data_IF_901140746716
#
_entry.id   IF_901140746716
#
_cell.length_a   1.000
_cell.length_b   1.000
_cell.length_c   1.000
_cell.angle_alpha   90.00
_cell.angle_beta   90.00
_cell.angle_gamma   90.00
#
_symmetry.space_group_name_H-M   'P 1'
#
loop_
_entity.id
_entity.type
_entity.pdbx_description
1 polymer ?
#
# COMPACT_ATOMS: atom_id res chain seq x y z
N UNK A 1 -34.42 -16.39 -3.04
CA UNK A 1 -33.25 -15.12 -3.31
C UNK A 1 -32.83 -15.21 -2.02
N UNK A 2 -32.03 -15.74 -0.52
CA UNK A 2 -32.18 -14.99 0.52
C UNK A 2 -31.27 -14.11 0.07
N UNK A 3 -31.11 -12.80 0.83
CA UNK A 3 -29.98 -11.62 0.67
C UNK A 3 -29.50 -11.98 1.23
N UNK A 4 -28.18 -12.44 0.94
CA UNK A 4 -27.00 -12.61 1.69
C UNK A 4 -26.80 -10.91 2.82
N UNK A 5 -26.91 -11.07 4.36
CA UNK A 5 -26.72 -10.28 4.63
C UNK A 5 -25.29 -9.64 4.94
N UNK A 6 -24.66 -9.01 4.08
CA UNK A 6 -23.31 -8.21 4.31
C UNK A 6 -23.36 -7.91 5.91
N UNK A 7 -22.19 -7.96 6.09
CA UNK A 7 -21.43 -7.30 7.53
C UNK A 7 -20.78 -5.91 6.68
N UNK A 8 -20.99 -5.21 7.66
CA UNK A 8 -20.36 -3.65 7.72
C UNK A 8 -19.56 -3.65 8.44
N UNK A 9 -18.53 -3.18 7.91
CA UNK A 9 -16.91 -3.32 9.09
C UNK A 9 -16.43 -1.94 9.58
N UNK A 10 -15.98 -1.33 10.28
CA UNK A 10 -15.65 -0.25 10.76
C UNK A 10 -14.44 0.78 9.17
N UNK A 11 -14.33 1.85 8.76
CA UNK A 11 -12.98 2.21 8.16
C UNK A 11 -12.07 1.57 9.01
N UNK A 12 -11.44 1.36 10.07
CA UNK A 12 -10.63 1.18 10.76
C UNK A 12 -10.69 -0.18 10.72
N UNK A 13 -11.09 -0.80 11.21
CA UNK A 13 -11.37 -2.46 10.38
C UNK A 13 -11.46 -2.70 8.72
N UNK A 14 -11.69 -1.92 8.03
CA UNK A 14 -11.04 -1.78 6.78
C UNK A 14 -9.65 -1.72 6.49
N UNK A 15 -9.20 -1.39 7.20
CA UNK A 15 -7.81 -1.05 6.55
C UNK A 15 -7.05 -2.13 7.18
N UNK A 16 -7.37 -2.68 8.50
CA UNK A 16 -6.86 -3.67 8.69
C UNK A 16 -6.83 -5.27 7.31
N UNK A 17 -8.36 -5.47 7.46
CA UNK A 17 -8.54 -6.05 6.44
C UNK A 17 -7.67 -5.49 5.33
N UNK A 18 -7.68 -4.97 4.49
CA UNK A 18 -6.53 -3.88 3.53
C UNK A 18 -5.03 -4.28 3.62
N UNK A 19 -4.59 -4.49 4.65
CA UNK A 19 -3.26 -5.17 4.60
C UNK A 19 -3.00 -6.39 4.60
N UNK A 20 -4.17 -7.02 4.38
CA UNK A 20 -3.74 -8.51 3.94
C UNK A 20 -4.81 -8.81 2.52
N UNK A 21 -5.99 -8.36 2.40
CA UNK A 21 -6.89 -8.48 1.37
C UNK A 21 -7.50 -7.19 0.37
N UNK A 22 -7.52 -7.80 -0.82
CA UNK A 22 -8.04 -6.49 -1.61
C UNK A 22 -9.32 -6.60 -1.76
N UNK A 23 -10.12 -5.30 -2.19
CA UNK A 23 -11.38 -4.93 -2.37
C UNK A 23 -12.22 -6.03 -3.16
N UNK A 24 -11.87 -6.66 -3.74
CA UNK A 24 -12.74 -7.70 -4.65
C UNK A 24 -13.09 -8.99 -3.86
N UNK A 25 -11.86 -9.02 -2.73
CA UNK A 25 -12.34 -10.28 -2.12
C UNK A 25 -12.97 -10.40 -0.59
N UNK A 26 -13.45 -8.63 0.12
CA UNK A 26 -14.48 -8.36 0.50
C UNK A 26 -15.73 -8.98 -0.01
N UNK A 27 -15.66 -8.35 -0.91
CA UNK A 27 -16.91 -9.14 -2.01
C UNK A 27 -17.68 -10.48 -1.64
N UNK A 28 -16.43 -11.08 -2.22
CA UNK A 28 -15.98 -12.36 -1.74
C UNK A 28 -16.83 -13.42 -0.79
N UNK A 29 -16.41 -12.63 0.46
CA UNK A 29 -16.72 -12.61 1.58
C UNK A 29 -17.78 -12.13 2.07
N UNK A 30 -18.74 -11.41 1.14
CA UNK A 30 -19.83 -11.41 2.20
C UNK A 30 -19.76 -9.64 2.69
N UNK A 31 -18.70 -9.25 2.49
CA UNK A 31 -18.17 -7.96 3.43
C UNK A 31 -18.44 -6.63 2.52
N UNK A 32 -18.85 -5.32 3.32
CA UNK A 32 -18.98 -4.40 2.76
C UNK A 32 -17.57 -3.37 3.04
N UNK A 33 -16.96 -3.49 2.17
CA UNK A 33 -15.89 -2.32 2.81
C UNK A 33 -16.56 -0.93 2.66
N UNK A 34 -16.41 0.08 3.57
CA UNK A 34 -16.92 1.53 3.26
C UNK A 34 -16.06 2.45 2.43
N UNK A 35 -15.52 1.97 1.05
CA UNK A 35 -14.82 2.78 0.00
C UNK A 35 -15.56 3.98 -0.60
N UNK A 36 -15.09 5.57 -0.54
CA UNK A 36 -15.30 6.21 -0.79
C UNK A 36 -15.90 6.20 -2.45
N UNK A 37 -15.22 5.54 -3.22
CA UNK A 37 -15.11 5.31 -4.74
C UNK A 37 -16.71 4.53 -5.37
N UNK A 38 -16.90 3.62 -4.03
CA UNK A 38 -18.07 2.65 -3.89
C UNK A 38 -19.44 3.18 -3.30
N UNK A 39 -19.19 4.19 -2.89
CA UNK A 39 -19.75 4.86 -1.32
C UNK A 39 -20.85 5.55 -2.36
N UNK A 40 -22.44 5.21 -2.32
CA UNK A 40 -23.41 6.34 -2.52
C UNK A 40 -23.23 7.42 -2.51
N UNK A 41 -23.97 8.07 -3.62
CA UNK A 41 -23.38 9.76 -2.78
C UNK A 41 -24.08 10.37 -1.87
N UNK A 42 -25.32 9.57 -1.32
CA UNK A 42 -26.30 10.40 -0.40
C UNK A 42 -26.01 9.35 0.86
N UNK A 43 -25.09 8.89 0.95
CA UNK A 43 -24.81 7.98 2.32
C UNK A 43 -23.84 8.50 3.13
N UNK A 44 -24.79 8.64 4.50
CA UNK A 44 -23.33 9.26 5.63
C UNK A 44 -22.63 8.20 5.79
N UNK A 45 -21.51 7.95 5.32
CA UNK A 45 -20.81 6.99 5.67
C UNK A 45 -19.70 7.24 5.98
N UNK A 46 -19.00 6.87 7.43
CA UNK A 46 -18.39 6.93 7.10
C UNK A 46 -16.77 6.42 6.16
N UNK A 47 -16.23 6.57 5.34
CA UNK A 47 -15.62 6.19 4.45
C UNK A 47 -14.11 5.96 4.54
N UNK A 48 -13.31 4.70 3.65
CA UNK A 48 -12.40 5.02 3.19
C UNK A 48 -11.73 5.71 2.20
N UNK A 49 -11.14 6.96 2.01
CA UNK A 49 -10.47 7.23 1.11
C UNK A 49 -9.82 6.54 0.28
N UNK A 50 -10.28 5.91 -0.74
CA UNK A 50 -9.05 5.57 -2.18
C UNK A 50 -8.49 6.57 -3.19
N UNK A 51 -6.90 6.67 -3.42
CA UNK A 51 -6.85 7.58 -4.18
C UNK A 51 -5.62 6.76 -4.89
N UNK A 52 -5.63 6.86 -5.79
CA UNK A 52 -4.54 6.74 -6.72
C UNK A 52 -3.03 7.49 -6.82
N UNK A 53 -2.15 6.49 -6.44
CA UNK A 53 -1.05 6.56 -6.05
C UNK A 53 0.38 5.90 -6.49
N UNK A 54 1.49 6.25 -6.58
CA UNK A 54 2.84 5.98 -6.96
C UNK A 54 3.77 5.53 -6.46
N UNK A 55 4.48 4.11 -6.48
CA UNK A 55 5.67 3.85 -5.74
C UNK A 55 7.15 3.63 -6.58
N UNK A 56 7.62 4.42 -6.00
CA UNK A 56 9.44 4.57 -6.37
C UNK A 56 10.35 4.11 -5.38
N UNK A 57 10.86 3.10 -5.74
CA UNK A 57 11.77 2.53 -5.05
C UNK A 57 13.37 2.53 -5.72
N UNK A 58 14.27 2.79 -5.11
CA UNK A 58 15.78 3.50 -5.90
C UNK A 58 16.56 3.19 -4.89
N UNK A 59 17.87 2.23 -5.21
CA UNK A 59 18.69 1.36 -4.34
C UNK A 59 20.16 2.63 -4.16
N UNK A 60 20.54 3.14 -3.82
CA UNK A 60 21.43 4.20 -3.43
C UNK A 60 22.66 4.01 -3.29
N UNK A 61 23.39 2.86 -2.02
CA UNK A 61 24.47 2.31 -2.54
C UNK A 61 23.70 1.01 -1.93
N UNK A 62 24.30 -0.21 -2.43
CA UNK A 62 24.73 -1.55 -2.29
C UNK A 62 25.28 -1.99 -1.33
N UNK A 63 26.20 -1.20 -0.48
CA UNK A 63 27.39 -1.30 0.98
C UNK A 63 27.42 -0.42 1.51
N UNK A 64 27.31 0.11 2.68
CA UNK A 64 26.09 -0.85 3.09
C UNK A 64 24.84 -0.47 2.23
N UNK A 65 23.60 -1.13 2.15
CA UNK A 65 22.63 -1.70 1.14
C UNK A 65 21.60 0.04 2.12
N UNK A 66 20.93 0.80 0.98
CA UNK A 66 20.60 2.21 1.20
C UNK A 66 19.30 2.50 -0.12
N UNK A 67 18.46 2.89 0.45
CA UNK A 67 17.19 2.86 -0.89
C UNK A 67 16.43 4.49 -0.16
N UNK A 68 16.08 4.68 -1.45
CA UNK A 68 14.92 6.08 -1.42
C UNK A 68 13.56 5.35 -2.09
N UNK A 69 12.33 5.36 -1.07
CA UNK A 69 11.49 5.34 -1.84
C UNK A 69 10.67 6.34 -1.16
N UNK A 70 9.90 6.34 -2.15
CA UNK A 70 8.55 7.94 -2.32
C UNK A 70 7.20 6.67 -2.51
N UNK A 71 6.30 7.37 -1.75
CA UNK A 71 4.95 7.30 -2.57
C UNK A 71 3.85 8.45 -2.40
N UNK A 72 3.88 8.59 -3.63
CA UNK A 72 3.01 9.75 -4.23
C UNK A 72 1.75 9.56 -4.59
N UNK A 73 0.65 10.36 -4.09
CA UNK A 73 -0.24 10.60 -4.14
C UNK A 73 -0.87 11.93 -4.64
N UNK A 74 -1.15 12.10 -6.18
CA UNK A 74 -1.35 13.59 -7.07
C UNK A 74 -2.20 14.06 -6.32
N UNK A 75 -3.43 13.37 -6.45
CA UNK A 75 -4.66 13.73 -6.20
C UNK A 75 -5.13 14.46 -4.45
N UNK A 76 -3.61 14.02 -3.82
CA UNK A 76 -3.86 14.65 -2.13
C UNK A 76 -2.88 15.94 -2.17
N UNK A 77 -1.95 16.39 -2.97
CA UNK A 77 -0.85 16.69 -3.44
C UNK A 77 -0.36 16.50 -2.53
N UNK A 78 0.10 14.93 -1.59
CA UNK A 78 0.94 14.17 -0.81
C UNK A 78 1.92 13.85 -1.61
N UNK A 79 3.23 13.33 -0.92
CA UNK A 79 4.18 12.04 -0.74
C UNK A 79 4.67 11.81 0.35
N UNK A 80 4.93 10.69 0.55
CA UNK A 80 5.70 9.95 1.75
C UNK A 80 6.82 9.79 0.85
N UNK A 81 8.05 10.37 1.71
CA UNK A 81 9.55 9.70 1.22
C UNK A 81 10.50 9.26 2.54
N UNK A 82 11.20 8.39 1.94
CA UNK A 82 12.16 7.46 3.14
C UNK A 82 13.76 8.16 2.26
N UNK A 83 14.37 7.82 3.00
CA UNK A 83 16.06 7.71 2.67
C UNK A 83 16.49 6.89 4.02
N UNK A 84 17.30 5.61 3.39
CA UNK A 84 18.22 5.38 4.61
C UNK A 84 18.42 4.12 4.57
N UNK A 85 19.82 3.31 4.89
CA UNK A 85 19.80 1.96 5.45
C UNK A 85 19.09 0.97 5.70
N UNK A 86 19.00 -0.30 4.94
CA UNK A 86 18.00 -1.39 5.37
C UNK A 86 18.60 -2.49 5.31
N UNK A 87 18.62 -3.54 6.40
CA UNK A 87 19.23 -4.69 6.31
C UNK A 87 18.44 -5.85 5.95
N UNK A 88 19.55 -6.38 4.62
CA UNK A 88 18.90 -7.25 4.31
C UNK A 88 19.73 -8.46 3.89
N UNK A 89 18.67 -9.81 4.84
CA UNK A 89 19.85 -10.98 4.61
C UNK A 89 20.47 -11.16 3.51
N UNK A 90 21.55 -12.18 3.26
CA UNK A 90 22.08 -12.71 1.84
C UNK A 90 21.86 -13.97 1.39
N UNK A 91 20.76 -14.33 2.32
CA UNK A 91 20.40 -15.74 2.47
C UNK A 91 19.15 -15.73 1.73
N UNK A 92 18.48 -14.57 1.54
CA UNK A 92 17.13 -14.51 0.97
C UNK A 92 17.00 -14.76 -0.66
N UNK A 93 16.84 -15.40 -1.67
CA UNK A 93 16.84 -15.79 -2.86
C UNK A 93 16.46 -14.35 -3.64
N UNK A 94 15.82 -13.52 -3.01
CA UNK A 94 15.13 -12.75 -4.30
C UNK A 94 15.97 -11.65 -4.12
N UNK A 95 16.03 -11.10 -5.25
CA UNK A 95 17.41 -10.04 -5.88
C UNK A 95 16.38 -8.67 -5.26
N UNK A 96 17.40 -6.99 -4.45
CA UNK A 96 16.70 -6.16 -4.17
C UNK A 96 15.94 -5.61 -5.53
N UNK A 97 15.27 -5.45 -6.06
CA UNK A 97 15.01 -4.22 -7.41
C UNK A 97 14.67 -2.82 -7.55
N UNK A 98 14.70 -2.09 -7.85
CA UNK A 98 14.19 -0.37 -8.49
C UNK A 98 12.91 -0.82 -9.19
N UNK A 99 12.07 0.22 -8.59
CA UNK A 99 11.15 0.51 -9.44
C UNK A 99 10.50 2.40 -9.87
N UNK A 100 10.06 2.40 -10.62
CA UNK A 100 9.68 4.00 -11.01
C UNK A 100 8.39 4.01 -11.47
N UNK A 101 7.71 5.31 -10.37
CA UNK A 101 5.99 5.28 -10.56
C UNK A 101 5.39 4.04 -11.07
N UNK A 102 5.50 2.96 -10.12
CA UNK A 102 4.62 1.55 -10.18
C UNK A 102 3.32 2.35 -9.73
N UNK A 103 1.95 2.14 -10.13
CA UNK A 103 1.20 2.37 -9.80
C UNK A 103 -0.26 1.23 -8.35
N UNK A 104 -0.45 2.12 -7.86
CA UNK A 104 -1.34 1.73 -6.74
C UNK A 104 -2.34 2.14 -5.56
N UNK A 105 -2.82 2.14 -4.98
CA UNK A 105 -4.07 3.03 -4.07
C UNK A 105 -3.57 3.43 -2.55
N UNK A 106 -3.63 4.16 -2.45
CA UNK A 106 -3.53 4.54 -1.27
C UNK A 106 -5.21 4.42 -0.77
N UNK A 107 -5.36 4.04 0.40
CA UNK A 107 -6.43 3.94 1.28
C UNK A 107 -6.32 4.69 2.71
N UNK A 108 -7.25 5.56 3.13
CA UNK A 108 -6.96 6.36 4.32
C UNK A 108 -8.43 6.37 4.67
N UNK A 109 -8.60 6.31 6.05
CA UNK A 109 -9.39 6.74 6.91
C UNK A 109 -9.27 7.93 7.80
N UNK A 110 -10.23 9.11 7.80
CA UNK A 110 -10.21 10.05 8.91
C UNK A 110 -10.21 11.26 7.86
N UNK A 111 -8.83 11.69 8.44
CA UNK A 111 -8.06 13.00 7.38
C UNK A 111 -6.93 12.48 6.28
N UNK A 112 -6.69 13.46 5.43
CA UNK A 112 -5.49 13.21 4.85
C UNK A 112 -4.13 12.88 5.82
N UNK A 113 -3.09 12.63 5.67
CA UNK A 113 -2.01 12.89 6.04
C UNK A 113 -1.36 14.36 6.33
N UNK A 114 -0.79 14.71 7.60
CA UNK A 114 -0.24 16.04 7.56
C UNK A 114 1.13 15.87 7.40
N UNK A 115 1.51 17.09 6.75
CA UNK A 115 3.17 16.89 6.38
C UNK A 115 3.47 16.92 7.76
N UNK A 116 4.77 16.29 7.64
CA UNK A 116 5.81 15.78 8.96
C UNK A 116 6.07 14.17 9.28
N UNK A 117 6.82 13.76 10.25
CA UNK A 117 6.74 12.67 10.67
C UNK A 117 6.25 11.52 10.75
N UNK A 118 6.05 9.96 9.76
CA UNK A 118 5.56 9.07 9.94
C UNK A 118 6.14 7.75 10.12
N UNK A 119 5.23 6.96 10.96
CA UNK A 119 6.17 5.54 11.02
C UNK A 119 5.51 4.80 9.79
N UNK A 120 6.47 3.60 9.46
CA UNK A 120 5.58 3.01 8.33
C UNK A 120 6.42 1.80 8.38
N UNK A 121 5.28 0.70 8.32
CA UNK A 121 6.03 -0.80 7.48
C UNK A 121 5.53 -0.64 6.34
N UNK A 122 6.58 -2.53 5.83
CA UNK A 122 6.28 -2.15 4.62
C UNK A 122 6.36 -4.26 4.44
N UNK A 123 4.91 -4.64 3.50
CA UNK A 123 4.77 -6.37 3.82
C UNK A 123 4.74 -6.50 1.90
N UNK A 124 5.65 -6.98 1.85
CA UNK A 124 6.09 -8.04 0.55
C UNK A 124 5.59 -9.16 0.70
N UNK A 125 4.75 -9.45 -0.58
CA UNK A 125 4.71 -10.97 -1.42
C UNK A 125 5.07 -11.15 -2.69
N UNK A 126 6.41 -11.83 -2.79
CA UNK A 126 7.37 -11.79 -3.73
C UNK A 126 6.36 -12.50 -4.80
N UNK A 127 6.62 -12.85 -6.03
CA UNK A 127 6.47 -13.26 -7.34
C UNK A 127 6.71 -14.68 -7.02
N UNK A 128 5.83 -15.76 -6.78
CA UNK A 128 6.21 -17.20 -6.63
C UNK A 128 6.88 -17.22 -7.96
N UNK A 129 7.70 -18.23 -8.30
CA UNK A 129 8.29 -19.07 -9.81
C UNK A 129 7.29 -19.71 -9.53
N UNK A 130 7.45 -19.89 -11.04
CA UNK A 130 6.50 -20.33 -11.75
C UNK A 130 6.80 -22.24 -11.63
N UNK A 131 5.84 -23.10 -11.19
CA UNK A 131 5.17 -24.22 -10.72
C UNK A 131 5.86 -25.49 -11.79
N UNK A 132 5.47 -24.89 -13.20
CA UNK A 132 6.06 -25.38 -14.39
C UNK A 132 6.51 -24.67 -15.14
N UNK A 133 7.24 -24.80 -16.78
CA UNK A 133 7.47 -24.71 -17.87
C UNK A 133 6.65 -23.85 -18.38
N UNK A 134 5.16 -24.08 -18.22
CA UNK A 134 4.34 -23.54 -18.63
C UNK A 134 3.91 -22.05 -19.26
N UNK A 135 4.02 -21.15 -19.75
CA UNK A 135 3.85 -19.54 -20.00
C UNK A 135 2.59 -19.38 -18.96
N UNK A 136 2.80 -18.97 -17.79
CA UNK A 136 2.17 -18.23 -16.61
C UNK A 136 1.38 -17.42 -17.30
N UNK A 137 -0.43 -17.42 -17.46
CA UNK A 137 -1.43 -16.12 -18.36
C UNK A 137 -0.79 -15.56 -17.32
N UNK A 138 -0.05 -14.12 -17.23
CA UNK A 138 -0.61 -12.88 -16.66
C UNK A 138 -0.71 -13.14 -14.73
N UNK A 139 -0.44 -14.38 -14.25
CA UNK A 139 -0.83 -14.25 -13.09
C UNK A 139 0.52 -14.86 -11.92
N UNK A 140 0.73 -13.37 -11.30
CA UNK A 140 0.57 -12.51 -10.26
C UNK A 140 1.76 -11.81 -10.13
N UNK A 141 1.82 -10.11 -10.37
CA UNK A 141 2.93 -9.45 -10.32
C UNK A 141 3.25 -9.79 -8.44
N UNK A 142 4.30 -9.47 -7.77
CA UNK A 142 4.83 -9.61 -6.50
C UNK A 142 3.93 -8.30 -6.25
N UNK A 143 3.37 -8.35 -4.91
CA UNK A 143 2.38 -7.40 -4.03
C UNK A 143 3.58 -6.65 -3.03
N UNK A 144 3.68 -4.96 -3.12
CA UNK A 144 4.04 -4.27 -1.78
C UNK A 144 2.85 -3.99 -1.20
N UNK A 145 2.09 -3.87 0.01
CA UNK A 145 1.73 -3.41 1.03
C UNK A 145 2.62 -2.23 2.45
N UNK A 146 2.09 -1.34 2.03
CA UNK A 146 2.99 0.28 2.60
C UNK A 146 1.95 0.06 4.14
N UNK A 147 1.87 0.09 5.11
CA UNK A 147 1.30 1.15 6.30
C UNK A 147 1.97 2.02 7.18
N UNK A 148 1.17 3.03 6.63
CA UNK A 148 1.41 4.37 7.48
C UNK A 148 0.65 4.10 8.56
N UNK A 149 1.42 4.97 10.02
CA UNK A 149 1.28 5.06 11.28
C UNK A 149 1.60 6.25 12.36
N UNK A 150 0.95 6.67 12.93
CA UNK A 150 1.16 7.12 13.75
C UNK A 150 1.21 6.56 15.62
N UNK A 151 1.93 7.68 16.35
CA UNK A 151 2.15 7.03 17.54
C UNK A 151 0.82 6.02 18.13
N UNK A 152 -0.08 6.27 17.77
CA UNK A 152 -1.98 5.73 18.00
C UNK A 152 -2.30 4.63 17.43
N UNK A 153 -2.04 4.74 16.02
CA UNK A 153 -2.61 3.64 14.80
C UNK A 153 -2.51 4.45 13.56
N UNK A 154 -2.46 2.98 12.54
CA UNK A 154 -2.72 3.10 11.16
C UNK A 154 -3.23 4.60 10.48
N UNK A 155 -3.32 5.23 9.81
CA UNK A 155 -3.65 6.46 9.15
C UNK A 155 -4.07 6.00 7.57
N UNK A 156 -3.36 5.00 7.49
CA UNK A 156 -3.03 4.78 5.68
C UNK A 156 -2.78 3.27 5.15
N UNK A 157 -3.18 2.91 4.27
CA UNK A 157 -2.32 1.45 3.46
C UNK A 157 -2.45 2.29 2.01
N UNK A 158 -1.23 2.12 1.26
CA UNK A 158 -0.85 2.00 0.02
C UNK A 158 -0.38 0.37 -0.63
N UNK A 159 -1.10 0.27 -1.49
CA UNK A 159 -1.37 -1.38 -1.93
C UNK A 159 -0.55 -0.85 -3.44
N UNK A 160 0.00 -1.52 -3.85
CA UNK A 160 0.96 -2.00 -5.52
C UNK A 160 1.14 -3.09 -5.93
N UNK A 161 1.17 -3.74 -7.15
CA UNK A 161 1.53 -5.19 -7.58
C UNK A 161 2.96 -4.61 -8.00
N UNK A 162 4.17 -4.41 -7.49
CA UNK A 162 5.36 -3.86 -7.34
C UNK A 162 6.19 -5.24 -6.59
N UNK A 163 6.75 -6.32 -7.63
CA UNK A 163 7.87 -7.01 -7.09
C UNK A 163 9.03 -6.25 -6.53
N UNK A 164 8.69 -5.88 -5.35
CA UNK A 164 10.28 -5.16 -4.79
C UNK A 164 10.12 -4.79 -3.01
N UNK A 165 11.26 -5.29 -2.40
CA UNK A 165 11.95 -5.17 -1.57
C UNK A 165 11.86 -3.68 -0.93
N UNK A 166 10.75 -3.54 0.38
CA UNK A 166 10.84 -1.82 0.99
C UNK A 166 11.50 -2.57 2.41
N UNK A 167 11.75 -2.20 3.04
CA UNK A 167 11.96 -2.01 4.41
C UNK A 167 11.22 -1.25 5.32
N UNK A 168 10.46 -1.62 6.45
CA UNK A 168 10.15 -0.56 7.41
C UNK A 168 10.60 0.29 7.35
N UNK A 169 10.28 1.42 8.07
CA UNK A 169 10.99 2.17 9.64
C UNK A 169 10.30 3.89 9.45
N UNK A 170 10.88 4.96 10.09
CA UNK A 170 10.29 6.11 9.27
C UNK A 170 10.61 6.90 8.11
N UNK A 171 9.34 7.77 7.97
CA UNK A 171 9.97 8.79 6.69
C UNK A 171 9.01 10.07 6.69
N UNK A 172 9.07 10.71 6.35
CA UNK A 172 7.90 12.05 5.69
C UNK A 172 6.99 11.69 5.18
N UNK A 173 5.79 12.83 5.55
CA UNK A 173 5.05 12.74 4.48
C UNK A 173 5.62 14.44 4.26
N UNK A 174 5.26 15.06 3.09
CA UNK A 174 5.40 16.25 2.25
C UNK A 174 4.26 16.80 1.15
N UNK A 175 4.19 18.13 1.55
CA UNK A 175 3.14 18.70 0.64
C UNK A 175 4.03 18.61 -0.99
N UNK A 176 3.21 18.18 -1.91
CA UNK A 176 3.69 18.50 -3.16
C UNK A 176 3.88 19.76 -3.80
N UNK A 177 4.81 20.88 -4.15
CA UNK A 177 4.70 21.89 -4.45
C UNK A 177 4.31 21.91 -5.71
N UNK A 178 3.14 22.53 -6.47
CA UNK A 178 2.50 22.26 -7.37
C UNK A 178 4.05 23.24 -8.65
N UNK A 179 4.13 22.51 -9.01
CA UNK A 179 5.20 22.93 -10.70
C UNK A 179 4.58 24.21 -11.63
#
# INVERSE_FOLDING_TARGET
>A
MTSKLLAYITPESALGFLLLHDPDEAQHLGLNLPLKSTCPANARCETVLDADGFLTVTTTSRNPLEQNLTVRVPSLELSFTRSGQYRWPREIPYPIQDCQDVPGILYLVGENPQPGPNGFNAQQFPKYPPLTDEPQVNSLAGRVVIDFWSEQRITGVFKTNADNYVSGGNGMWVKQLQA
#
